data_IF_674955880989
#
_entry.id   IF_674955880989
#
_cell.length_a   1.000
_cell.length_b   1.000
_cell.length_c   1.000
_cell.angle_alpha   90.00
_cell.angle_beta   90.00
_cell.angle_gamma   90.00
#
_symmetry.space_group_name_H-M   'P 1'
#
loop_
_entity.id
_entity.type
_entity.pdbx_description
1 polymer ?
#
# COMPACT_ATOMS: atom_id res chain seq x y z
N UNK A 1 -28.35 -2.08 35.81
CA UNK A 1 -28.18 -2.29 34.27
C UNK A 1 -27.51 -1.05 33.76
N UNK A 2 -27.61 0.31 34.17
CA UNK A 2 -26.65 1.02 33.71
C UNK A 2 -25.82 0.75 33.09
N UNK A 3 -24.87 -0.20 34.09
CA UNK A 3 -23.59 -0.07 34.23
C UNK A 3 -22.50 -0.70 32.82
N UNK A 4 -23.76 -2.25 32.80
CA UNK A 4 -23.34 -3.05 32.02
C UNK A 4 -23.50 -2.83 30.12
N UNK A 5 -24.67 -1.27 30.11
CA UNK A 5 -25.06 -0.60 29.39
C UNK A 5 -23.42 0.62 28.31
N UNK A 6 -23.37 0.96 29.88
CA UNK A 6 -22.01 1.55 29.52
C UNK A 6 -20.79 0.71 28.75
N UNK A 7 -20.19 -0.27 29.69
CA UNK A 7 -19.25 -0.88 29.55
C UNK A 7 -19.59 -1.41 27.85
N UNK A 8 -20.86 -1.79 27.62
CA UNK A 8 -21.28 -2.54 26.49
C UNK A 8 -20.64 -1.24 25.11
N UNK A 9 -21.36 0.01 25.78
CA UNK A 9 -20.68 0.95 24.34
C UNK A 9 -19.29 1.63 24.46
N UNK A 10 -18.54 1.51 25.77
CA UNK A 10 -17.30 1.75 25.16
C UNK A 10 -16.74 0.51 25.00
N UNK A 11 -17.00 -0.44 24.80
CA UNK A 11 -16.14 -1.77 24.30
C UNK A 11 -16.34 -1.56 22.65
N UNK A 12 -17.48 -1.41 22.64
CA UNK A 12 -17.87 -0.91 20.90
C UNK A 12 -17.44 0.47 20.39
N UNK A 13 -17.37 1.60 21.09
CA UNK A 13 -16.18 2.83 20.74
C UNK A 13 -14.89 2.15 20.24
N UNK A 14 -14.35 1.64 21.39
CA UNK A 14 -13.01 1.18 21.47
C UNK A 14 -12.82 0.17 20.04
N UNK A 15 -13.91 -0.51 19.92
CA UNK A 15 -13.72 -1.70 18.88
C UNK A 15 -13.53 -0.63 16.98
N UNK A 16 -14.55 0.32 16.92
CA UNK A 16 -14.90 0.99 16.18
C UNK A 16 -13.33 1.93 15.88
N UNK A 17 -12.81 1.89 16.92
CA UNK A 17 -11.37 2.87 16.65
C UNK A 17 -10.43 2.16 16.39
N UNK A 18 -10.61 0.95 16.81
CA UNK A 18 -9.75 -0.28 16.36
C UNK A 18 -9.62 -0.60 14.94
N UNK A 19 -10.72 -0.29 14.79
CA UNK A 19 -11.02 -0.88 12.72
C UNK A 19 -10.64 0.66 11.85
N UNK A 20 -10.57 1.49 12.76
CA UNK A 20 -10.58 3.09 11.84
C UNK A 20 -8.80 3.51 11.94
N UNK A 21 -8.25 2.92 12.91
CA UNK A 21 -6.63 3.04 12.73
C UNK A 21 -6.24 2.75 11.23
N UNK A 22 -6.40 3.59 10.30
CA UNK A 22 -5.93 4.05 8.81
C UNK A 22 -4.67 3.25 8.67
N UNK A 23 -4.22 2.10 8.93
CA UNK A 23 -2.48 1.79 8.47
C UNK A 23 -2.19 2.55 7.41
N UNK A 24 -0.82 3.19 8.21
CA UNK A 24 0.04 4.48 7.39
C UNK A 24 0.17 3.48 6.13
N UNK A 25 -0.73 3.73 5.05
CA UNK A 25 -0.38 3.27 3.51
C UNK A 25 0.74 3.94 2.64
N UNK A 26 1.45 3.05 2.58
CA UNK A 26 2.16 3.33 0.96
C UNK A 26 1.38 3.37 0.00
N UNK A 27 2.12 3.86 -1.02
CA UNK A 27 1.83 4.04 -2.31
C UNK A 27 2.91 3.81 -3.05
N UNK A 28 2.89 2.94 -4.16
CA UNK A 28 4.14 2.55 -5.37
C UNK A 28 3.40 3.57 -6.44
N UNK A 29 4.37 4.14 -7.14
CA UNK A 29 3.86 5.45 -8.49
C UNK A 29 5.28 4.93 -9.12
N UNK A 30 4.99 4.81 -10.15
CA UNK A 30 5.62 4.86 -11.82
C UNK A 30 6.28 6.82 -12.09
N UNK A 31 6.94 6.80 -11.81
CA UNK A 31 8.27 8.40 -11.76
C UNK A 31 9.00 8.15 -13.53
N UNK A 32 8.98 7.35 -14.54
CA UNK A 32 9.17 7.56 -15.97
C UNK A 32 8.20 8.03 -16.61
N UNK A 33 7.13 7.69 -16.14
CA UNK A 33 5.61 8.29 -16.61
C UNK A 33 4.77 8.55 -16.21
N UNK A 34 4.23 9.61 -16.15
CA UNK A 34 3.41 10.64 -14.80
C UNK A 34 2.05 10.58 -15.38
N UNK A 35 1.82 10.10 -16.34
CA UNK A 35 0.33 10.30 -16.85
C UNK A 35 -0.21 8.28 -17.06
N UNK A 36 0.15 7.68 -16.35
CA UNK A 36 0.10 6.12 -16.05
C UNK A 36 -1.26 6.28 -15.45
N UNK A 37 -2.77 5.94 -15.94
CA UNK A 37 -3.58 5.87 -14.93
C UNK A 37 -4.18 4.07 -14.73
N UNK A 38 -2.96 2.93 -14.57
CA UNK A 38 -3.70 1.91 -14.39
C UNK A 38 -3.63 1.23 -15.30
N UNK A 39 -3.30 1.61 -16.80
CA UNK A 39 -3.55 0.75 -17.99
C UNK A 39 -3.18 -0.49 -17.70
N UNK A 40 -1.77 -0.65 -16.86
CA UNK A 40 -0.71 -1.53 -17.23
C UNK A 40 -0.65 -2.12 -15.31
N UNK A 41 0.12 -2.96 -15.62
CA UNK A 41 0.63 -3.21 -14.19
C UNK A 41 1.89 -2.51 -13.88
N UNK A 42 2.10 -2.49 -12.88
CA UNK A 42 3.96 -2.60 -12.23
C UNK A 42 5.16 -3.70 -13.30
N UNK A 43 4.62 -4.94 -12.77
CA UNK A 43 5.55 -5.80 -13.57
C UNK A 43 5.70 -5.50 -15.00
N UNK A 44 4.53 -5.17 -15.79
CA UNK A 44 4.51 -4.91 -17.08
C UNK A 44 5.31 -3.46 -17.54
N UNK A 45 5.52 -2.31 -16.66
CA UNK A 45 6.36 -1.18 -16.82
C UNK A 45 7.32 -1.42 -16.55
N UNK A 46 7.91 -2.33 -15.41
CA UNK A 46 9.63 -2.61 -14.96
C UNK A 46 10.05 -3.23 -15.85
N UNK A 47 9.44 -4.21 -16.76
CA UNK A 47 9.60 -4.89 -17.87
C UNK A 47 10.26 -4.27 -19.04
N UNK A 48 9.82 -2.90 -19.41
CA UNK A 48 9.75 -1.75 -19.69
C UNK A 48 11.13 -0.93 -19.34
N UNK A 49 11.47 -1.35 -18.51
CA UNK A 49 12.59 -0.03 -18.27
C UNK A 49 12.28 0.91 -17.04
N UNK A 50 10.94 1.34 -16.80
CA UNK A 50 10.35 2.67 -16.29
C UNK A 50 10.85 2.36 -14.66
N UNK A 51 10.85 3.11 -13.70
CA UNK A 51 11.38 4.00 -12.60
C UNK A 51 9.79 3.61 -11.58
N UNK A 52 9.94 3.00 -10.42
CA UNK A 52 9.00 3.31 -9.17
C UNK A 52 9.92 3.63 -8.07
N UNK A 53 8.75 4.64 -7.38
CA UNK A 53 9.28 4.92 -6.28
C UNK A 53 7.99 4.59 -5.06
N UNK A 54 8.21 4.29 -4.08
CA UNK A 54 7.27 4.15 -2.76
C UNK A 54 7.08 6.02 -2.17
N UNK A 55 5.80 5.86 -2.39
CA UNK A 55 5.59 7.55 -1.40
C UNK A 55 4.34 6.89 -0.33
N UNK A 56 5.03 7.26 1.16
CA UNK A 56 4.34 7.25 2.23
C UNK A 56 3.85 8.58 2.31
N UNK A 57 2.96 8.30 3.19
CA UNK A 57 1.68 9.01 4.01
C UNK A 57 2.07 10.50 4.20
N UNK A 58 3.58 10.93 4.46
CA UNK A 58 3.97 11.95 4.62
C UNK A 58 4.61 12.80 3.33
N UNK A 59 4.64 12.02 2.30
CA UNK A 59 4.53 12.71 1.12
C UNK A 59 6.15 12.40 0.81
N UNK A 60 6.87 11.88 1.51
CA UNK A 60 8.51 11.39 1.38
C UNK A 60 8.32 10.07 0.27
N UNK A 61 9.32 10.36 -0.73
CA UNK A 61 9.62 9.21 -1.74
C UNK A 61 11.05 8.62 -1.84
N UNK A 62 10.77 7.15 -1.90
CA UNK A 62 12.09 6.62 -2.12
C UNK A 62 11.91 5.68 -3.44
N UNK A 63 12.82 6.33 -4.50
CA UNK A 63 12.88 5.98 -5.79
C UNK A 63 13.79 3.82 -5.69
N UNK A 64 12.82 2.51 -6.08
CA UNK A 64 13.13 1.53 -5.94
C UNK A 64 14.85 1.49 -6.96
N UNK A 65 15.75 0.98 -6.30
CA UNK A 65 16.44 0.42 -7.11
C UNK A 65 16.23 -0.63 -7.33
N UNK A 66 16.93 -1.58 -8.56
CA UNK A 66 16.77 -2.83 -9.32
C UNK A 66 16.98 -4.10 -8.27
N UNK A 67 18.02 -3.73 -7.31
CA UNK A 67 17.95 -5.28 -5.81
C UNK A 67 16.67 -4.97 -5.01
N UNK A 68 16.42 -3.68 -4.78
CA UNK A 68 15.15 -3.43 -4.03
C UNK A 68 14.24 -4.29 -4.75
N UNK A 69 13.67 -4.04 -6.02
CA UNK A 69 12.70 -4.41 -6.66
C UNK A 69 13.13 -5.89 -6.61
N UNK A 70 13.90 -6.41 -7.14
CA UNK A 70 14.28 -7.99 -6.76
C UNK A 70 14.05 -8.38 -5.65
N UNK A 71 14.33 -7.74 -4.60
CA UNK A 71 14.09 -8.33 -3.58
C UNK A 71 12.46 -8.02 -2.78
N UNK A 72 12.23 -7.56 -3.33
CA UNK A 72 9.92 -7.04 -3.13
C UNK A 72 9.59 -7.74 -3.59
N UNK A 73 9.74 -8.11 -5.16
CA UNK A 73 9.05 -9.19 -5.62
C UNK A 73 9.47 -10.69 -5.16
N UNK A 74 10.38 -10.73 -4.70
CA UNK A 74 10.46 -12.09 -3.76
C UNK A 74 9.60 -12.02 -2.51
N UNK A 75 9.58 -11.04 -1.62
CA UNK A 75 8.65 -10.84 -0.50
C UNK A 75 7.49 -10.72 -0.58
N UNK A 76 6.90 -9.86 -1.39
CA UNK A 76 5.76 -8.94 -1.92
C UNK A 76 5.11 -9.59 -3.55
N UNK A 77 5.18 -9.74 -4.01
CA UNK A 77 4.82 -9.82 -5.84
C UNK A 77 3.67 -9.58 -5.85
N UNK A 78 2.39 -9.64 -5.07
CA UNK A 78 1.23 -9.01 -5.05
C UNK A 78 1.46 -7.36 -5.48
N UNK A 79 2.44 -6.66 -5.37
CA UNK A 79 2.77 -5.46 -4.92
C UNK A 79 2.79 -5.12 -6.77
N UNK A 80 3.48 -5.77 -7.33
CA UNK A 80 3.90 -5.71 -8.78
C UNK A 80 3.13 -6.27 -10.11
N UNK A 81 1.92 -6.75 -9.48
CA UNK A 81 0.61 -7.25 -10.13
C UNK A 81 -0.48 -5.97 -9.82
N UNK A 82 0.16 -5.07 -9.24
CA UNK A 82 -1.10 -3.93 -8.88
C UNK A 82 -1.03 -3.18 -10.44
N UNK A 83 -2.30 -1.94 -10.77
CA UNK A 83 -2.04 -1.33 -11.71
C UNK A 83 -0.80 -0.48 -11.16
N UNK A 84 -0.07 0.42 -12.39
CA UNK A 84 0.93 1.05 -12.32
C UNK A 84 0.19 2.87 -12.57
N UNK A 85 0.22 3.44 -11.89
CA UNK A 85 -0.09 4.78 -11.53
C UNK A 85 0.83 5.85 -11.50
N UNK A 86 1.13 7.15 -12.54
CA UNK A 86 2.03 7.75 -12.44
C UNK A 86 1.81 8.84 -11.27
N UNK A 87 2.76 9.90 -11.22
CA UNK A 87 2.50 10.76 -10.22
C UNK A 87 1.31 11.71 -10.30
N UNK A 88 1.05 12.10 -11.32
CA UNK A 88 -0.47 12.80 -11.56
C UNK A 88 -1.62 11.90 -10.69
N UNK A 89 -1.70 10.85 -11.33
CA UNK A 89 -3.25 9.87 -10.19
C UNK A 89 -2.41 9.27 -9.22
N UNK A 90 -1.63 10.09 -8.21
CA UNK A 90 -1.16 9.74 -6.96
C UNK A 90 -2.18 9.08 -6.20
N UNK A 91 -3.07 9.90 -5.88
CA UNK A 91 -4.62 10.13 -5.61
C UNK A 91 -5.58 8.81 -5.65
N UNK A 92 -5.24 8.43 -7.02
CA UNK A 92 -6.09 7.30 -7.96
C UNK A 92 -5.32 5.73 -7.53
N UNK A 93 -3.95 5.93 -6.83
CA UNK A 93 -3.07 4.99 -6.82
C UNK A 93 -3.35 3.73 -5.42
N UNK A 94 -3.48 2.59 -5.96
CA UNK A 94 -4.27 1.91 -4.90
C UNK A 94 -2.71 1.77 -3.44
N UNK A 95 -3.35 1.72 -2.67
CA UNK A 95 -2.52 1.51 -1.80
C UNK A 95 -1.57 -0.03 -1.84
N UNK A 96 -0.16 0.06 -1.38
CA UNK A 96 0.49 -1.49 -1.14
C UNK A 96 0.21 -2.50 -0.37
N UNK A 97 -0.44 -3.37 -0.77
CA UNK A 97 -0.56 -4.26 -0.02
C UNK A 97 0.33 -5.04 0.75
N UNK A 98 -0.60 -5.12 2.39
CA UNK A 98 0.44 -5.99 3.19
C UNK A 98 0.79 -7.34 3.25
N UNK A 99 2.24 -7.44 3.75
CA UNK A 99 3.05 -8.52 3.48
C UNK A 99 1.61 -9.73 4.36
N UNK A 100 2.19 -11.43 3.42
CA UNK A 100 1.46 -12.24 3.74
C UNK A 100 1.93 -12.43 5.00
N UNK A 101 1.02 -12.60 5.72
CA UNK A 101 1.47 -12.74 7.71
C UNK A 101 1.46 -14.47 7.82
N UNK A 102 2.93 -14.66 8.24
CA UNK A 102 3.46 -16.34 8.49
C UNK A 102 2.42 -16.78 9.29
N UNK A 103 2.28 -17.98 9.39
CA UNK A 103 0.83 -18.71 9.98
C UNK A 103 1.70 -19.03 11.53
N UNK A 104 2.78 -18.34 12.01
CA UNK A 104 3.44 -18.69 12.90
C UNK A 104 3.59 -17.15 13.82
N UNK A 105 3.04 -16.26 13.17
CA UNK A 105 2.30 -14.97 13.83
C UNK A 105 0.96 -14.39 14.41
N UNK A 106 -0.16 -15.79 13.69
CA UNK A 106 -1.39 -15.58 14.03
C UNK A 106 -1.92 -15.99 15.34
#
# INVERSE_FOLDING_TARGET
>A
MRSKLVVGLILAVVAVMFIASGAMAQKLLCVSKQDLKGEETVDSCLAKGERFAIVDQYGIVRILTPEEVALTKAFNPKAFQMRAFGLKYQKDAPKLPAMPVPPEAQ
#
